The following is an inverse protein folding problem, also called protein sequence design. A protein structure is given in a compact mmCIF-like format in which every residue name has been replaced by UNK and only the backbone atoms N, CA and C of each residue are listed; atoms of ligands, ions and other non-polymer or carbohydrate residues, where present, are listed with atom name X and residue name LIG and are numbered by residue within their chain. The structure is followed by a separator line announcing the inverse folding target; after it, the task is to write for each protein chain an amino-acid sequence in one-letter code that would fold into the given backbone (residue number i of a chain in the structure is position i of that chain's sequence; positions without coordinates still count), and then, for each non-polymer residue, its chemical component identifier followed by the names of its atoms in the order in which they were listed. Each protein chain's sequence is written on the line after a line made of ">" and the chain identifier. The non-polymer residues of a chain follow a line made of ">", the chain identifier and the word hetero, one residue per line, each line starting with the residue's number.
data_IF_804434293897
#
_entry.id   IF_804434293897
#
_cell.length_a   1.000
_cell.length_b   1.000
_cell.length_c   1.000
_cell.angle_alpha   90.00
_cell.angle_beta   90.00
_cell.angle_gamma   90.00
#
_symmetry.space_group_name_H-M   'P 1'
#
loop_
_entity.id
_entity.type
_entity.pdbx_description
1 polymer ?
#
# COMPACT_ATOMS: atom_id res chain seq x y z
N UNK A 1 -0.42 10.90 1.05
CA UNK A 1 -1.37 9.97 0.18
C UNK A 1 -0.22 9.67 -0.37
N UNK A 2 -0.30 8.42 -1.17
CA UNK A 2 -0.05 6.72 -1.46
C UNK A 2 0.73 7.68 -2.45
N UNK A 3 2.13 7.08 -2.89
CA UNK A 3 2.99 7.18 -4.33
C UNK A 3 2.35 6.65 -5.50
N UNK A 4 2.19 7.85 -6.69
CA UNK A 4 1.48 7.25 -7.43
C UNK A 4 2.71 6.86 -8.19
N UNK A 5 2.15 6.05 -9.28
CA UNK A 5 3.28 5.70 -10.55
C UNK A 5 2.22 5.97 -12.06
N UNK A 6 2.49 6.28 -12.64
CA UNK A 6 1.35 6.82 -13.92
C UNK A 6 1.85 5.87 -15.08
N UNK A 7 1.15 5.39 -16.02
CA UNK A 7 1.30 4.69 -16.75
C UNK A 7 2.31 4.98 -18.09
N UNK A 8 2.17 6.11 -18.41
CA UNK A 8 3.33 6.68 -19.07
C UNK A 8 3.67 7.77 -18.50
N UNK A 9 5.25 8.46 -18.78
CA UNK A 9 5.53 9.95 -18.64
C UNK A 9 4.65 11.39 -18.88
N UNK A 10 3.52 11.19 -19.41
CA UNK A 10 2.78 11.85 -20.09
C UNK A 10 1.38 11.70 -19.79
N UNK A 11 0.59 10.55 -19.05
CA UNK A 11 -0.36 10.50 -18.58
C UNK A 11 -1.47 10.61 -17.55
N UNK A 12 -2.64 11.13 -17.99
CA UNK A 12 -3.00 11.34 -16.69
C UNK A 12 -3.67 10.70 -15.28
N UNK A 13 -3.63 9.18 -16.00
CA UNK A 13 -4.05 8.31 -15.22
C UNK A 13 -3.08 7.27 -14.89
N UNK A 14 -3.62 7.27 -13.02
CA UNK A 14 -2.13 6.28 -11.86
C UNK A 14 -2.62 4.96 -12.76
N UNK A 15 -1.34 4.61 -13.01
CA UNK A 15 -1.36 3.15 -13.45
C UNK A 15 -1.48 2.09 -12.13
N UNK A 16 -0.73 2.82 -11.15
CA UNK A 16 -0.24 2.10 -9.56
C UNK A 16 -0.16 3.25 -8.69
N UNK A 17 -0.60 2.26 -7.46
CA UNK A 17 -0.49 3.47 -5.69
C UNK A 17 0.58 2.45 -5.30
N UNK A 18 1.81 3.07 -4.57
CA UNK A 18 2.66 2.52 -4.17
C UNK A 18 2.77 2.66 -2.52
N UNK A 19 2.56 1.50 -1.57
CA UNK A 19 2.60 1.89 -0.16
C UNK A 19 3.78 0.96 0.07
N UNK A 20 4.34 1.26 1.37
CA UNK A 20 6.03 1.00 1.96
C UNK A 20 5.72 0.17 2.92
N UNK A 21 6.26 -1.46 2.80
CA UNK A 21 6.05 -2.01 4.06
C UNK A 21 7.29 -1.90 5.06
N UNK A 22 6.60 -1.60 6.26
CA UNK A 22 7.97 -1.35 7.31
C UNK A 22 7.99 -2.96 8.04
N UNK A 23 8.96 -3.05 9.36
CA UNK A 23 9.30 -4.35 9.39
C UNK A 23 7.81 -4.88 10.49
N UNK A 24 7.28 -3.45 11.08
CA UNK A 24 6.41 -3.42 12.36
C UNK A 24 5.17 -3.72 11.45
N UNK A 25 5.15 -4.17 10.33
CA UNK A 25 3.61 -4.38 9.42
C UNK A 25 3.03 -2.92 9.32
N UNK A 26 3.37 -2.16 9.35
CA UNK A 26 2.50 -1.20 8.62
C UNK A 26 3.02 -0.31 7.48
N UNK A 27 1.87 0.15 7.01
CA UNK A 27 2.04 0.59 5.66
C UNK A 27 2.32 1.90 5.56
N UNK A 28 3.36 2.46 4.97
CA UNK A 28 4.11 3.92 4.92
C UNK A 28 3.78 4.79 3.73
N UNK A 29 3.75 5.70 3.43
CA UNK A 29 3.92 6.54 1.84
C UNK A 29 4.92 6.49 1.19
N UNK A 30 5.90 6.48 2.00
CA UNK A 30 7.05 6.82 1.34
C UNK A 30 8.09 5.91 1.82
N UNK A 31 9.05 5.27 1.48
CA UNK A 31 10.67 4.32 1.60
C UNK A 31 10.95 5.02 2.70
N UNK A 32 10.52 6.40 3.81
CA UNK A 32 11.64 6.56 4.97
C UNK A 32 10.59 6.27 6.12
N UNK A 33 9.56 5.55 5.98
CA UNK A 33 8.36 5.34 7.14
C UNK A 33 8.21 6.57 7.93
N UNK A 34 8.45 7.65 7.51
CA UNK A 34 7.70 8.62 8.39
C UNK A 34 6.73 8.77 8.64
N UNK A 35 5.35 8.72 7.85
CA UNK A 35 3.82 8.65 7.42
C UNK A 35 3.17 7.77 7.07
N UNK A 36 2.32 6.72 8.29
CA UNK A 36 1.74 5.83 7.41
C UNK A 36 0.51 6.22 6.82
N UNK A 37 0.70 5.39 6.00
CA UNK A 37 -0.53 5.34 5.04
C UNK A 37 -1.76 5.34 4.99
N UNK A 38 -2.78 6.37 4.68
CA UNK A 38 -4.25 6.26 5.04
C UNK A 38 -4.44 5.38 4.80
N UNK A 39 -5.39 4.49 5.69
CA UNK A 39 -6.70 3.34 5.50
C UNK A 39 -7.31 3.74 4.23
N UNK A 40 -8.06 4.97 4.17
CA UNK A 40 -8.81 5.25 3.00
C UNK A 40 -7.91 5.08 1.65
N UNK A 41 -7.00 5.43 1.27
CA UNK A 41 -6.23 5.43 0.10
C UNK A 41 -5.51 4.30 0.15
N UNK A 42 -5.32 3.16 1.02
CA UNK A 42 -5.02 2.04 0.91
C UNK A 42 -5.86 1.11 0.22
N UNK A 43 -7.22 1.18 0.85
CA UNK A 43 -8.42 0.68 0.22
C UNK A 43 -9.01 0.93 -0.78
N UNK A 44 -8.97 2.22 -1.06
CA UNK A 44 -9.11 2.71 -2.72
C UNK A 44 -8.39 1.76 -3.74
N UNK A 45 -6.93 1.91 -3.38
CA UNK A 45 -5.98 1.63 -4.13
C UNK A 45 -6.40 -0.32 -4.49
N UNK A 46 -6.33 -0.64 -3.40
CA UNK A 46 -6.75 -2.05 -3.03
C UNK A 46 -7.58 -2.74 -3.81
N UNK A 47 -8.60 -1.85 -4.42
CA UNK A 47 -10.51 -2.01 -4.50
C UNK A 47 -10.18 -1.59 -6.43
N UNK A 48 -9.44 -0.79 -6.40
CA UNK A 48 -8.77 0.06 -7.82
C UNK A 48 -7.95 -1.59 -8.75
N UNK A 49 -7.47 -2.65 -8.18
CA UNK A 49 -6.72 -3.28 -8.30
C UNK A 49 -5.86 -2.96 -8.71
N UNK A 50 -5.03 -1.66 -7.86
CA UNK A 50 -3.68 -1.23 -8.66
C UNK A 50 -2.85 -0.81 -7.34
N UNK A 51 -2.90 -1.35 -6.28
CA UNK A 51 -2.42 -1.82 -5.16
C UNK A 51 -0.97 -2.36 -4.90
N UNK A 52 0.31 -1.60 -5.00
CA UNK A 52 1.92 -2.41 -5.01
C UNK A 52 1.98 -1.99 -3.73
N UNK A 53 2.29 -3.28 -3.01
CA UNK A 53 3.40 -3.10 -1.49
C UNK A 53 4.61 -3.19 -1.57
N UNK A 54 5.83 -2.58 -1.66
CA UNK A 54 7.04 -2.13 -1.31
C UNK A 54 7.33 -2.67 -0.40
N UNK A 55 8.39 -3.92 -0.24
CA UNK A 55 9.32 -3.77 1.02
C UNK A 55 10.51 -3.30 0.64
N UNK A 56 11.76 -3.73 1.61
CA UNK A 56 13.46 -2.73 1.61
C UNK A 56 13.68 -3.74 0.44
N UNK A 57 13.43 -5.14 0.53
CA UNK A 57 14.21 -6.10 -0.60
C UNK A 57 13.33 -6.60 -1.98
N UNK A 58 12.10 -6.61 -1.58
CA UNK A 58 11.06 -7.32 -3.03
C UNK A 58 9.62 -6.64 -2.75
N UNK A 59 8.64 -6.81 -3.49
CA UNK A 59 7.30 -6.43 -3.59
C UNK A 59 6.45 -7.88 -3.34
N UNK A 60 5.43 -7.08 -3.01
CA UNK A 60 4.38 -7.66 -2.54
C UNK A 60 3.26 -7.42 -3.02
N UNK A 61 2.58 -8.80 -3.88
CA UNK A 61 1.18 -8.43 -4.19
C UNK A 61 -0.01 -8.64 -3.17
N UNK A 62 -0.70 -7.28 -3.22
CA UNK A 62 -1.86 -7.75 -2.09
C UNK A 62 -2.97 -8.17 -2.68
N UNK A 63 -3.33 -9.23 -1.88
CA UNK A 63 -4.28 -10.50 -2.12
C UNK A 63 -5.39 -10.60 -1.45
N UNK A 64 -5.89 -9.53 -0.33
CA UNK A 64 -7.38 -9.97 0.00
C UNK A 64 -7.07 -8.42 0.95
N UNK A 65 -8.46 -8.11 1.24
CA UNK A 65 -8.71 -6.48 2.15
C UNK A 65 -9.75 -7.48 3.18
N UNK A 66 -9.12 -7.26 4.60
CA UNK A 66 -9.64 -7.35 6.07
C UNK A 66 -10.35 -6.20 6.31
N UNK A 67 -10.93 -6.04 7.90
CA UNK A 67 -11.41 -5.12 8.70
C UNK A 67 -9.67 -5.06 9.42
N UNK A 68 -9.02 -5.81 9.52
CA UNK A 68 -8.16 -6.15 10.30
C UNK A 68 -6.58 -5.35 9.44
N UNK A 69 -7.03 -5.38 7.93
CA UNK A 69 -5.77 -4.53 7.22
C UNK A 69 -5.74 -4.92 5.86
N UNK A 70 -4.95 -5.02 5.30
CA UNK A 70 -4.74 -5.94 3.50
C UNK A 70 -3.27 -6.89 3.78
N UNK A 71 -3.89 -7.65 3.29
CA UNK A 71 -3.03 -9.12 3.21
C UNK A 71 -1.95 -9.41 2.29
N UNK A 72 -0.89 -9.55 2.02
CA UNK A 72 0.19 -9.28 1.21
C UNK A 72 1.10 -10.55 0.95
N UNK A 73 1.35 -10.54 0.07
CA UNK A 73 2.10 -12.04 0.03
C UNK A 73 3.29 -12.01 -1.30
N UNK A 74 4.05 -12.69 -1.30
CA UNK A 74 5.59 -12.71 -1.76
C UNK A 74 5.58 -14.33 -2.94
N UNK A 75 4.29 -14.81 -2.74
CA UNK A 75 4.41 -16.01 -3.27
C UNK A 75 4.81 -17.63 -2.14
N UNK A 76 5.12 -16.72 -0.96
CA UNK A 76 5.22 -17.84 0.36
C UNK A 76 4.15 -17.40 1.41
N UNK A 77 4.68 -16.43 2.72
CA UNK A 77 3.54 -16.82 3.75
C UNK A 77 2.74 -15.26 3.44
N UNK A 78 1.54 -15.30 3.50
CA UNK A 78 0.60 -13.96 3.50
C UNK A 78 1.16 -13.08 4.84
N UNK A 79 0.75 -12.27 5.31
CA UNK A 79 0.95 -11.12 5.73
C UNK A 79 -0.07 -10.38 5.59
N UNK A 80 -0.48 -10.23 7.57
CA UNK A 80 -1.64 -8.69 7.30
C UNK A 80 -0.91 -7.90 7.76
N UNK A 81 -1.15 -6.47 6.92
CA UNK A 81 -0.24 -5.19 7.19
C UNK A 81 -1.72 -4.33 7.67
N UNK A 82 -0.96 -3.06 8.70
CA UNK A 82 -2.00 -2.17 8.99
C UNK A 82 -1.55 -0.61 8.46
N UNK A 83 -2.91 -0.15 8.26
CA UNK A 83 -2.28 1.19 7.61
C UNK A 83 -3.42 1.91 8.82
N UNK A 84 -2.75 3.89 8.84
CA UNK A 84 -3.47 4.34 9.81
C UNK A 84 -4.95 4.57 9.60
N UNK A 85 -5.96 4.34 10.62
CA UNK A 85 -7.10 5.15 10.51
C UNK A 85 -7.03 6.59 10.70
N UNK A 86 -8.37 6.91 9.90
CA UNK A 86 -7.97 8.36 9.88
C UNK A 86 -8.31 9.51 11.34
N UNK A 87 -6.90 10.21 10.87
CA UNK A 87 -7.17 11.22 12.08
C UNK A 87 -8.12 11.87 12.68
N UNK A 88 -8.33 11.95 14.20
CA UNK A 88 -9.55 11.81 15.13
C UNK A 88 -9.92 13.49 14.76
N UNK A 89 -10.78 13.76 13.61
CA UNK A 89 -11.53 15.37 13.70
C UNK A 89 -10.97 16.29 14.71
#
# INVERSE_FOLDING_TARGET
>A
MLKTIYETGYDLHVANYVAYLHTDKKLYEDEAHKTQAKKADVEKAFKLGRLIIMGADKTYLPVALLAAGVVVTDGTTAVTCTAADADPA
#
